data_IF_743893279317
#
_entry.id   IF_743893279317
#
_cell.length_a   1.000
_cell.length_b   1.000
_cell.length_c   1.000
_cell.angle_alpha   90.00
_cell.angle_beta   90.00
_cell.angle_gamma   90.00
#
_symmetry.space_group_name_H-M   'P 1'
#
loop_
_entity.id
_entity.type
_entity.pdbx_description
1 polymer ?
#
# COMPACT_ATOMS: atom_id res chain seq x y z
N UNK A 1 -0.32 11.46 -19.31
CA UNK A 1 -1.84 11.06 -19.58
C UNK A 1 -2.50 11.02 -20.79
N UNK A 2 -2.25 12.37 -21.10
CA UNK A 2 -3.14 12.24 -23.11
C UNK A 2 -2.91 11.35 -23.64
N UNK A 3 -1.62 10.77 -23.85
CA UNK A 3 -1.00 9.96 -25.04
C UNK A 3 -1.77 8.99 -25.26
N UNK A 4 -1.84 8.14 -23.43
CA UNK A 4 -2.70 6.90 -23.11
C UNK A 4 -3.85 7.27 -23.36
N UNK A 5 -4.63 7.89 -22.62
CA UNK A 5 -6.75 8.48 -22.93
C UNK A 5 -6.28 8.15 -24.84
N UNK A 6 -5.89 9.32 -25.36
CA UNK A 6 -6.23 9.35 -26.60
C UNK A 6 -5.30 8.00 -27.54
N UNK A 7 -3.98 7.01 -27.13
CA UNK A 7 -4.40 6.12 -27.82
C UNK A 7 -5.44 5.01 -27.48
N UNK A 8 -5.63 4.63 -26.10
CA UNK A 8 -6.81 3.96 -25.89
C UNK A 8 -8.31 4.40 -26.77
N UNK A 9 -8.32 5.80 -26.81
CA UNK A 9 -9.65 5.88 -27.62
C UNK A 9 -9.33 5.75 -29.62
N UNK A 10 -8.03 4.86 -29.82
CA UNK A 10 -7.77 4.97 -30.86
C UNK A 10 -8.07 3.59 -31.13
N UNK A 11 -7.47 2.92 -30.01
CA UNK A 11 -7.76 1.00 -30.17
C UNK A 11 -9.49 1.08 -30.02
N UNK A 12 -9.97 1.76 -29.89
CA UNK A 12 -11.49 1.80 -28.84
C UNK A 12 -12.37 1.43 -30.45
N UNK A 13 -11.88 3.00 -31.37
CA UNK A 13 -11.88 3.24 -32.92
C UNK A 13 -11.83 2.21 -33.73
N UNK A 14 -11.21 1.31 -33.64
CA UNK A 14 -10.31 0.14 -34.79
C UNK A 14 -9.02 1.45 -35.56
N UNK A 15 -8.40 2.30 -34.55
CA UNK A 15 -7.92 2.89 -35.51
C UNK A 15 -6.46 2.13 -35.60
N UNK A 16 -6.13 1.86 -34.40
CA UNK A 16 -4.66 1.18 -34.60
C UNK A 16 -4.76 0.03 -33.35
N UNK A 17 -3.94 -1.15 -33.77
CA UNK A 17 -4.42 -2.31 -32.72
C UNK A 17 -2.90 -2.17 -31.25
N UNK A 18 -3.30 -3.07 -30.63
CA UNK A 18 -2.90 -3.06 -29.29
C UNK A 18 -1.09 -3.44 -29.57
N UNK A 19 -0.96 -4.00 -30.67
CA UNK A 19 0.42 -4.22 -30.58
C UNK A 19 1.48 -3.03 -31.18
N UNK A 20 0.49 -2.59 -32.00
CA UNK A 20 0.89 -0.67 -32.63
C UNK A 20 0.94 -0.02 -31.60
N UNK A 21 0.11 0.30 -30.67
CA UNK A 21 0.00 1.57 -29.89
C UNK A 21 1.27 0.86 -28.70
N UNK A 22 1.62 -0.68 -28.21
CA UNK A 22 2.53 -0.44 -27.96
C UNK A 22 4.30 -0.09 -28.12
N UNK A 23 4.37 0.15 -29.51
CA UNK A 23 5.26 -0.12 -30.14
C UNK A 23 5.33 1.63 -30.22
N UNK A 24 4.10 2.41 -30.16
CA UNK A 24 4.22 3.66 -30.19
C UNK A 24 4.78 4.41 -28.38
N UNK A 25 4.30 3.51 -27.69
CA UNK A 25 4.56 4.31 -26.37
C UNK A 25 5.57 3.63 -26.34
N UNK A 26 6.57 2.54 -26.49
CA UNK A 26 7.98 2.25 -26.27
C UNK A 26 8.62 3.24 -27.10
N UNK A 27 8.31 3.48 -28.40
CA UNK A 27 9.21 4.78 -28.78
C UNK A 27 8.91 5.90 -28.28
N UNK A 28 7.86 6.50 -27.51
CA UNK A 28 7.47 7.69 -26.89
C UNK A 28 8.60 7.28 -25.48
N UNK A 29 8.78 6.48 -24.85
CA UNK A 29 9.68 6.01 -23.91
C UNK A 29 10.80 6.40 -23.60
N UNK A 30 11.80 5.71 -24.61
CA UNK A 30 12.91 6.11 -25.81
C UNK A 30 13.01 7.44 -25.68
N UNK A 31 12.16 8.31 -26.28
CA UNK A 31 12.48 9.71 -26.70
C UNK A 31 12.18 10.74 -25.16
N UNK A 32 11.66 10.05 -23.92
CA UNK A 32 10.77 10.53 -22.98
C UNK A 32 12.78 10.80 -21.66
N UNK A 33 14.00 10.66 -22.49
CA UNK A 33 15.19 10.55 -21.69
C UNK A 33 15.11 11.63 -20.36
N UNK A 34 15.26 11.17 -19.01
CA UNK A 34 15.17 11.92 -17.83
C UNK A 34 16.16 12.83 -17.73
N UNK A 35 15.22 14.26 -17.07
CA UNK A 35 15.92 15.33 -17.54
C UNK A 35 17.76 15.60 -17.04
N UNK A 36 17.60 14.88 -16.24
CA UNK A 36 19.09 14.30 -15.67
C UNK A 36 20.04 14.01 -16.72
N UNK A 37 19.80 12.69 -17.29
CA UNK A 37 20.45 11.92 -18.54
C UNK A 37 20.42 13.41 -19.34
N UNK A 38 19.88 13.22 -19.89
CA UNK A 38 20.29 14.77 -21.01
C UNK A 38 20.85 16.04 -20.39
N UNK A 39 20.60 16.31 -19.49
CA UNK A 39 21.66 17.29 -18.81
C UNK A 39 23.02 16.86 -18.55
N UNK A 40 23.26 15.49 -18.17
CA UNK A 40 24.68 14.83 -18.04
C UNK A 40 25.37 14.82 -19.43
N UNK A 41 24.64 14.21 -20.72
CA UNK A 41 25.06 13.89 -22.02
C UNK A 41 24.98 15.41 -22.32
N UNK A 42 24.78 16.58 -22.16
CA UNK A 42 24.63 17.75 -22.89
C UNK A 42 25.99 18.56 -21.87
N UNK A 43 26.26 17.52 -21.06
CA UNK A 43 27.43 18.29 -20.54
C UNK A 43 27.17 19.52 -19.23
N UNK A 44 26.22 19.57 -19.16
CA UNK A 44 25.48 20.50 -18.06
C UNK A 44 26.01 20.18 -16.62
N UNK A 45 25.65 19.36 -15.96
CA UNK A 45 26.10 18.74 -15.11
C UNK A 45 26.77 17.34 -15.13
N UNK A 46 27.14 17.14 -13.90
CA UNK A 46 27.67 15.59 -13.90
C UNK A 46 26.82 14.43 -13.61
N UNK A 47 27.17 13.55 -13.82
CA UNK A 47 26.44 12.03 -12.82
C UNK A 47 26.54 12.26 -11.14
N UNK A 48 27.53 12.68 -10.63
CA UNK A 48 27.46 13.15 -9.62
C UNK A 48 26.68 13.33 -9.01
N UNK A 49 26.36 15.01 -9.86
CA UNK A 49 25.30 16.21 -9.56
C UNK A 49 23.92 15.12 -9.74
N UNK A 50 23.76 14.89 -10.67
CA UNK A 50 22.10 14.22 -11.14
C UNK A 50 22.19 13.19 -9.95
N UNK A 51 22.74 12.56 -9.86
CA UNK A 51 22.49 11.32 -8.32
C UNK A 51 22.53 12.21 -6.75
N UNK A 52 23.28 13.40 -6.70
CA UNK A 52 22.62 14.17 -5.51
C UNK A 52 21.39 15.03 -5.42
N UNK A 53 20.98 15.20 -6.85
CA UNK A 53 19.73 15.77 -7.13
C UNK A 53 18.43 15.14 -7.32
N UNK A 54 18.80 13.71 -7.36
CA UNK A 54 17.90 12.71 -7.38
C UNK A 54 17.48 12.43 -5.85
N UNK A 55 18.58 12.53 -4.75
CA UNK A 55 18.71 12.32 -3.53
C UNK A 55 17.47 13.19 -2.84
N UNK A 56 18.11 14.34 -3.13
CA UNK A 56 17.53 15.52 -2.74
C UNK A 56 16.02 15.31 -3.36
N UNK A 57 15.40 15.46 -4.12
CA UNK A 57 14.44 15.15 -4.63
C UNK A 57 13.46 14.36 -3.79
N UNK A 58 14.23 13.27 -2.86
CA UNK A 58 13.51 12.50 -2.16
C UNK A 58 13.06 13.05 -0.81
N UNK A 59 13.31 14.52 -0.44
CA UNK A 59 13.28 15.15 0.68
C UNK A 59 12.83 16.47 0.41
N UNK A 60 12.89 17.34 -1.04
CA UNK A 60 11.88 18.69 -1.24
C UNK A 60 10.88 18.10 -2.35
N UNK A 61 10.15 18.61 -2.23
CA UNK A 61 9.06 19.17 -2.81
C UNK A 61 9.01 19.80 -4.41
N UNK A 62 9.96 19.66 -4.48
CA UNK A 62 10.55 19.87 -6.35
C UNK A 62 11.04 19.09 -7.09
N UNK A 63 10.66 19.70 -8.62
CA UNK A 63 11.44 18.79 -9.42
C UNK A 63 12.83 18.95 -9.71
N UNK A 64 12.94 17.89 -10.67
CA UNK A 64 15.07 17.57 -10.85
C UNK A 64 15.25 18.99 -11.57
N UNK A 65 15.25 19.66 -12.31
CA UNK A 65 15.26 21.47 -12.95
C UNK A 65 15.20 22.23 -11.82
N UNK A 66 13.96 22.26 -10.84
CA UNK A 66 13.94 23.47 -10.34
C UNK A 66 15.01 23.22 -8.69
N UNK A 67 15.49 21.54 -8.64
CA UNK A 67 16.57 21.77 -7.55
C UNK A 67 18.00 21.92 -8.10
N UNK A 68 18.08 21.31 -9.65
CA UNK A 68 19.23 21.92 -10.03
C UNK A 68 19.72 23.03 -10.24
N UNK A 69 18.68 24.10 -10.47
CA UNK A 69 18.71 25.16 -10.33
C UNK A 69 18.65 25.80 -9.06
N UNK A 70 18.47 25.51 -7.72
CA UNK A 70 18.31 25.62 -6.81
C UNK A 70 19.85 25.44 -5.96
N UNK A 71 20.19 24.80 -5.91
CA UNK A 71 21.38 23.88 -6.19
C UNK A 71 22.76 24.38 -6.81
N UNK A 72 22.10 25.53 -7.65
CA UNK A 72 23.16 26.05 -8.72
C UNK A 72 24.15 25.12 -9.74
N UNK A 73 23.75 24.34 -10.18
CA UNK A 73 24.07 22.70 -10.85
C UNK A 73 23.70 23.33 -12.16
N UNK A 74 22.93 24.52 -12.62
CA UNK A 74 22.59 24.76 -13.61
C UNK A 74 21.37 25.94 -13.63
N UNK A 75 21.52 26.76 -15.01
CA UNK A 75 20.44 27.94 -14.70
C UNK A 75 19.24 27.57 -15.38
N UNK A 76 18.38 28.83 -15.45
CA UNK A 76 17.53 28.88 -15.58
C UNK A 76 17.04 28.57 -16.92
N UNK A 77 18.15 29.54 -17.94
CA UNK A 77 18.00 29.49 -19.40
C UNK A 77 18.36 28.03 -19.86
N UNK A 78 19.48 27.52 -19.04
CA UNK A 78 19.85 25.95 -19.57
C UNK A 78 18.55 25.02 -19.18
N UNK A 79 17.96 24.98 -18.32
CA UNK A 79 16.57 24.48 -17.83
C UNK A 79 15.83 24.56 -18.94
N UNK A 80 15.40 26.15 -19.34
CA UNK A 80 14.71 26.16 -20.52
C UNK A 80 14.95 25.87 -22.01
N UNK A 81 16.28 25.53 -22.21
CA UNK A 81 16.82 25.38 -23.41
C UNK A 81 16.53 23.47 -23.38
N UNK A 82 16.84 22.85 -22.06
CA UNK A 82 16.74 21.48 -21.89
C UNK A 82 15.30 21.03 -22.23
N UNK A 83 14.27 21.79 -21.56
CA UNK A 83 13.02 21.14 -21.98
C UNK A 83 12.37 21.81 -23.29
N UNK A 84 12.97 22.69 -23.98
CA UNK A 84 12.50 23.10 -25.38
C UNK A 84 13.04 21.60 -25.70
N UNK A 85 14.42 20.95 -25.65
CA UNK A 85 14.91 20.17 -26.43
C UNK A 85 13.88 18.53 -25.87
N UNK A 86 13.30 18.56 -24.98
CA UNK A 86 12.44 17.22 -24.80
C UNK A 86 11.23 17.17 -25.51
N UNK A 87 10.98 18.60 -26.08
CA UNK A 87 9.76 18.56 -27.21
C UNK A 87 7.94 18.14 -26.20
N UNK A 88 7.04 18.17 -26.33
CA UNK A 88 6.18 18.34 -25.82
C UNK A 88 5.53 16.24 -26.12
N UNK A 89 5.55 15.84 -24.86
CA UNK A 89 5.54 14.41 -24.90
C UNK A 89 4.04 14.32 -26.07
N UNK A 90 2.92 15.33 -25.89
CA UNK A 90 2.03 15.64 -26.88
C UNK A 90 2.42 15.26 -28.28
N UNK A 91 3.37 16.46 -28.53
CA UNK A 91 4.02 16.48 -30.18
C UNK A 91 4.43 15.35 -30.65
N UNK A 92 5.54 14.55 -29.50
CA UNK A 92 6.26 13.47 -30.00
C UNK A 92 5.02 12.20 -30.19
N UNK A 93 4.31 12.31 -29.47
CA UNK A 93 3.48 11.12 -29.46
C UNK A 93 2.68 11.20 -31.04
N UNK A 94 2.03 12.69 -31.49
CA UNK A 94 1.29 13.06 -32.85
C UNK A 94 2.34 12.53 -33.73
N UNK A 95 3.65 12.70 -33.75
CA UNK A 95 4.31 12.69 -35.03
C UNK A 95 4.55 10.62 -34.75
N UNK A 96 4.86 10.01 -33.70
CA UNK A 96 5.21 8.53 -33.68
C UNK A 96 3.93 8.28 -34.08
N UNK A 97 2.81 8.02 -33.45
CA UNK A 97 1.24 7.79 -34.68
C UNK A 97 1.12 7.93 -35.96
N UNK A 98 1.26 10.06 -36.21
CA UNK A 98 1.07 9.71 -37.95
C UNK A 98 2.24 8.92 -38.54
N UNK A 99 3.77 8.93 -38.29
CA UNK A 99 4.27 7.78 -38.67
C UNK A 99 4.14 6.26 -38.74
N UNK A 100 3.75 5.80 -37.78
CA UNK A 100 3.61 4.85 -36.85
C UNK A 100 2.28 3.62 -37.85
N UNK A 101 1.51 4.76 -37.93
CA UNK A 101 0.17 4.61 -38.12
C UNK A 101 -0.39 5.22 -39.55
N UNK A 102 0.20 5.44 -40.69
CA UNK A 102 -0.03 5.79 -41.49
C UNK A 102 -1.17 6.83 -41.76
N UNK A 103 -1.03 7.63 -40.23
CA UNK A 103 -2.52 8.73 -40.37
C UNK A 103 -2.04 10.07 -41.24
N UNK A 104 -2.41 10.69 -41.68
CA UNK A 104 -2.43 12.00 -42.07
C UNK A 104 -2.40 12.70 -41.35
N UNK A 105 -1.88 14.32 -41.20
CA UNK A 105 -2.24 15.38 -39.58
C UNK A 105 -3.78 15.85 -39.74
N UNK A 106 -4.30 16.22 -41.54
CA UNK A 106 -5.34 16.31 -40.75
C UNK A 106 -6.46 15.33 -40.61
N UNK A 107 -6.35 13.38 -40.59
CA UNK A 107 -7.21 12.95 -39.85
C UNK A 107 -6.86 13.04 -38.25
N UNK A 108 -5.96 12.78 -37.88
CA UNK A 108 -5.10 12.97 -36.23
C UNK A 108 -6.41 13.88 -35.83
N UNK A 109 -6.48 15.35 -36.53
CA UNK A 109 -7.12 16.31 -36.33
C UNK A 109 -8.47 16.07 -35.64
N UNK A 110 -9.12 15.25 -36.94
CA UNK A 110 -10.61 15.02 -36.98
C UNK A 110 -10.70 14.30 -34.90
N UNK A 111 -9.99 13.23 -35.23
CA UNK A 111 -10.04 12.02 -34.34
C UNK A 111 -9.96 13.12 -33.26
N UNK A 112 -8.62 14.35 -32.76
CA UNK A 112 -8.64 14.92 -31.42
C UNK A 112 -9.91 15.49 -31.33
N UNK A 113 -10.68 16.24 -32.40
CA UNK A 113 -11.91 16.85 -32.26
C UNK A 113 -12.97 15.70 -31.66
N UNK A 114 -12.91 14.57 -32.13
CA UNK A 114 -14.18 13.05 -31.98
C UNK A 114 -13.70 13.00 -30.32
N UNK A 115 -12.10 12.81 -29.76
CA UNK A 115 -11.62 12.63 -28.94
C UNK A 115 -12.16 13.66 -27.70
N UNK A 116 -12.25 14.65 -28.02
CA UNK A 116 -12.43 16.12 -27.26
C UNK A 116 -13.91 16.04 -26.77
N UNK A 117 -15.13 16.00 -27.76
CA UNK A 117 -16.40 15.64 -28.04
C UNK A 117 -17.15 14.47 -26.95
N UNK A 118 -16.61 13.68 -27.26
CA UNK A 118 -17.31 12.22 -26.40
C UNK A 118 -16.72 12.24 -25.15
N UNK A 119 -15.55 12.78 -24.98
CA UNK A 119 -15.17 12.74 -23.05
C UNK A 119 -16.04 13.85 -22.64
N UNK A 120 -16.53 15.06 -23.09
CA UNK A 120 -16.97 16.19 -23.26
C UNK A 120 -16.02 17.26 -22.33
N UNK A 121 -14.52 17.13 -22.74
CA UNK A 121 -13.90 18.08 -22.76
C UNK A 121 -13.99 19.26 -23.65
N UNK A 122 -13.58 20.25 -22.34
CA UNK A 122 -13.52 21.90 -23.36
C UNK A 122 -12.13 22.16 -23.70
N UNK A 123 -11.77 23.26 -24.25
CA UNK A 123 -10.92 23.60 -25.17
C UNK A 123 -9.20 23.70 -23.62
N UNK A 124 -10.06 24.13 -22.31
CA UNK A 124 -9.13 24.30 -21.57
C UNK A 124 -8.43 22.79 -20.99
N UNK A 125 -9.72 21.84 -20.71
CA UNK A 125 -9.43 20.05 -20.69
C UNK A 125 -7.80 20.10 -21.02
N UNK A 126 -8.50 20.73 -22.68
CA UNK A 126 -7.77 19.31 -23.89
C UNK A 126 -6.17 20.29 -23.55
N UNK A 127 -6.08 21.43 -23.64
CA UNK A 127 -4.72 21.90 -22.96
C UNK A 127 -4.16 21.53 -21.62
N UNK A 128 -4.92 21.24 -20.77
CA UNK A 128 -4.32 20.27 -19.94
C UNK A 128 -3.63 19.53 -19.46
N UNK A 129 -4.78 18.29 -20.32
CA UNK A 129 -4.18 17.03 -20.98
C UNK A 129 -3.05 17.00 -21.89
N UNK A 130 -2.92 17.77 -22.93
CA UNK A 130 -1.76 18.11 -23.72
C UNK A 130 -0.21 18.42 -23.01
N UNK A 131 -0.74 19.22 -22.14
CA UNK A 131 1.39 19.64 -20.99
C UNK A 131 0.99 18.79 -20.42
N UNK A 132 0.16 17.59 -19.69
CA UNK A 132 0.48 16.08 -18.42
C UNK A 132 0.82 17.13 -17.75
N UNK A 133 -0.58 18.21 -17.37
CA UNK A 133 -0.36 19.22 -16.35
C UNK A 133 -1.18 19.01 -15.19
N UNK A 134 -1.00 17.73 -13.72
CA UNK A 134 -2.21 17.87 -12.89
C UNK A 134 -2.32 18.25 -12.49
N UNK A 135 -2.21 19.83 -12.31
CA UNK A 135 -2.81 20.72 -11.80
C UNK A 135 -4.24 21.10 -12.06
N UNK A 136 -4.42 21.11 -13.25
CA UNK A 136 -5.33 21.25 -14.38
C UNK A 136 -6.28 19.51 -14.73
N UNK A 137 -5.35 18.59 -14.79
CA UNK A 137 -6.46 17.40 -15.35
C UNK A 137 -6.88 16.82 -13.88
N UNK A 138 -6.48 17.06 -12.54
CA UNK A 138 -6.77 16.36 -11.60
C UNK A 138 -8.61 17.05 -11.51
N UNK A 139 -8.84 18.43 -11.24
CA UNK A 139 -9.97 19.00 -11.34
C UNK A 139 -11.05 18.03 -12.55
N UNK A 140 -10.41 17.47 -13.71
CA UNK A 140 -11.73 17.43 -14.29
C UNK A 140 -12.10 15.77 -14.23
N UNK A 141 -11.45 15.06 -13.60
CA UNK A 141 -12.01 13.44 -13.20
C UNK A 141 -11.77 13.22 -11.70
N UNK A 142 -11.43 13.95 -11.01
CA UNK A 142 -11.27 13.70 -9.40
C UNK A 142 -11.88 15.29 -8.55
N UNK A 143 -13.04 15.46 -9.23
CA UNK A 143 -13.34 16.71 -8.51
C UNK A 143 -14.88 16.41 -7.71
N UNK A 144 -14.48 16.75 -6.55
CA UNK A 144 -15.45 16.28 -5.41
C UNK A 144 -15.83 17.54 -4.81
N UNK A 145 -17.11 17.43 -3.89
CA UNK A 145 -17.61 18.77 -3.22
C UNK A 145 -17.14 19.21 -2.19
N UNK A 146 -16.02 17.61 -1.72
CA UNK A 146 -15.25 17.82 -0.43
C UNK A 146 -13.80 18.24 -1.00
N UNK A 147 -13.07 19.21 -1.19
CA UNK A 147 -12.03 19.91 -1.61
C UNK A 147 -11.06 19.03 -1.49
N UNK A 148 -10.49 18.45 -0.02
CA UNK A 148 -9.43 17.48 0.29
C UNK A 148 -9.49 16.23 -0.70
N UNK A 149 -10.49 15.58 -1.17
CA UNK A 149 -10.18 14.57 -1.84
C UNK A 149 -9.85 14.65 -3.05
N UNK A 150 -10.00 16.05 -3.80
CA UNK A 150 -9.42 16.61 -5.01
C UNK A 150 -7.72 16.22 -4.69
N UNK A 151 -7.38 17.26 -3.21
CA UNK A 151 -6.20 17.73 -2.78
C UNK A 151 -5.41 16.10 -2.99
N UNK A 152 -6.28 15.01 -2.27
CA UNK A 152 -5.15 13.29 -1.86
C UNK A 152 -5.13 13.11 -3.08
N UNK A 153 -6.10 13.68 -4.42
CA UNK A 153 -6.03 12.80 -5.69
C UNK A 153 -4.33 13.29 -6.06
N UNK A 154 -4.86 14.59 -6.40
CA UNK A 154 -2.92 15.35 -6.56
C UNK A 154 -2.33 15.07 -6.19
N UNK A 155 -2.11 14.81 -4.90
CA UNK A 155 -0.85 14.66 -3.91
C UNK A 155 -0.73 12.56 -4.83
N UNK A 156 -1.65 12.02 -4.59
CA UNK A 156 -1.57 10.20 -5.32
C UNK A 156 -0.61 10.79 -6.46
N UNK A 157 -1.73 11.00 -7.54
CA UNK A 157 -0.91 11.07 -8.53
C UNK A 157 -0.15 11.31 -8.95
N UNK A 158 0.66 12.46 -8.20
CA UNK A 158 1.88 13.61 -8.11
C UNK A 158 3.14 12.26 -8.09
N UNK A 159 2.61 11.52 -6.76
CA UNK A 159 3.44 10.55 -5.93
C UNK A 159 3.70 9.24 -7.24
N UNK A 160 2.53 9.08 -7.75
CA UNK A 160 3.12 7.64 -9.07
C UNK A 160 3.60 7.82 -10.09
N UNK A 161 3.62 9.38 -10.39
CA UNK A 161 4.35 9.99 -11.36
C UNK A 161 5.85 9.92 -11.50
N UNK A 162 6.22 10.08 -9.91
CA UNK A 162 7.24 10.41 -9.56
C UNK A 162 8.04 9.37 -9.01
N UNK A 163 7.61 8.56 -8.74
CA UNK A 163 8.13 7.13 -7.87
C UNK A 163 7.78 5.99 -8.63
N UNK A 164 6.93 6.20 -9.52
CA UNK A 164 5.98 4.49 -9.73
C UNK A 164 6.39 4.60 -10.91
N UNK A 165 5.94 5.61 -11.89
CA UNK A 165 6.04 5.71 -13.63
C UNK A 165 5.10 6.53 -13.86
N UNK A 166 5.56 7.08 -15.24
CA UNK A 166 4.89 8.45 -16.14
C UNK A 166 3.99 7.59 -17.03
N UNK A 167 3.90 6.31 -17.01
CA UNK A 167 2.88 5.73 -18.01
C UNK A 167 1.38 5.13 -17.12
N UNK A 168 0.87 6.15 -16.78
CA UNK A 168 -0.84 6.06 -16.41
C UNK A 168 -1.74 6.60 -16.45
N UNK A 169 -2.45 6.42 -16.52
CA UNK A 169 -4.15 7.49 -16.70
C UNK A 169 -5.01 7.25 -15.38
N UNK A 170 -5.89 7.94 -15.70
CA UNK A 170 -7.10 8.16 -14.65
C UNK A 170 -8.57 8.02 -15.40
N UNK A 171 -9.44 7.24 -14.51
CA UNK A 171 -10.97 7.27 -14.78
C UNK A 171 -11.46 8.35 -14.05
N UNK A 172 -12.51 9.06 -14.50
CA UNK A 172 -13.44 9.92 -13.93
C UNK A 172 -13.75 8.93 -12.09
N UNK A 173 -13.62 10.08 -10.70
CA UNK A 173 -14.29 9.54 -9.70
C UNK A 173 -15.08 9.29 -9.35
N UNK A 174 -15.70 7.99 -8.84
CA UNK A 174 -16.65 7.77 -8.70
C UNK A 174 -16.99 7.76 -7.11
N UNK A 175 -18.17 8.46 -6.37
CA UNK A 175 -18.48 8.14 -5.34
C UNK A 175 -19.43 7.11 -5.10
N UNK A 176 -18.92 6.41 -3.78
CA UNK A 176 -19.87 4.90 -3.68
C UNK A 176 -20.15 4.80 -1.87
N UNK A 177 -20.89 3.73 -1.51
CA UNK A 177 -21.25 3.76 -0.30
C UNK A 177 -20.94 2.37 -0.11
N UNK A 178 -20.45 1.43 -0.90
CA UNK A 178 -19.10 -0.09 -0.70
C UNK A 178 -18.45 -0.70 -1.48
N UNK A 179 -17.27 -0.22 -1.33
CA UNK A 179 -16.51 -1.20 -2.11
C UNK A 179 -15.95 -2.72 -1.19
N UNK A 180 -16.29 -3.50 -2.32
CA UNK A 180 -15.17 -4.78 -2.64
C UNK A 180 -14.27 -4.90 -3.21
N UNK A 181 -13.16 -5.59 -2.27
CA UNK A 181 -11.56 -5.31 -2.33
C UNK A 181 -11.29 -7.22 -2.30
N UNK A 182 -10.02 -7.13 -2.93
CA UNK A 182 -9.06 -8.28 -2.48
C UNK A 182 -8.12 -7.92 -1.57
N UNK A 183 -7.51 -7.08 -1.76
CA UNK A 183 -6.74 -5.88 -1.27
C UNK A 183 -7.07 -4.72 -0.88
N UNK A 184 -6.87 -3.57 0.83
CA UNK A 184 -6.91 -2.60 0.84
C UNK A 184 -5.75 -2.30 1.54
N UNK A 185 -4.97 -1.24 1.04
CA UNK A 185 -3.94 -1.02 2.41
C UNK A 185 -3.70 0.34 2.41
N UNK A 186 -3.31 1.15 2.90
CA UNK A 186 -4.07 2.29 3.79
C UNK A 186 -3.49 2.91 4.92
N UNK A 187 -4.37 3.94 5.25
CA UNK A 187 -3.80 5.07 6.75
C UNK A 187 -5.52 6.05 7.08
N UNK A 188 -4.96 5.81 8.26
CA UNK A 188 -6.25 6.55 8.93
C UNK A 188 -5.55 7.73 9.66
N UNK A 189 -5.96 8.95 8.74
CA UNK A 189 -5.58 10.48 9.70
C UNK A 189 -7.30 10.88 10.61
N UNK A 190 -6.84 11.59 11.69
CA UNK A 190 -7.47 11.67 12.85
C UNK A 190 -7.56 12.97 12.91
N UNK A 191 -8.53 13.69 13.68
CA UNK A 191 -8.27 15.07 14.06
C UNK A 191 -9.46 16.14 13.87
N UNK A 192 -8.93 17.19 13.02
CA UNK A 192 -10.30 17.81 12.75
C UNK A 192 -10.78 17.24 11.20
N UNK A 193 -10.32 16.50 11.17
CA UNK A 193 -11.13 15.35 9.54
C UNK A 193 -10.69 14.05 10.10
N UNK A 194 -11.21 13.47 10.08
CA UNK A 194 -11.12 11.53 10.11
C UNK A 194 -11.27 11.01 8.43
N UNK A 195 -10.32 10.87 8.16
CA UNK A 195 -9.88 10.72 6.30
C UNK A 195 -9.05 9.08 6.24
N UNK A 196 -9.64 8.28 5.74
CA UNK A 196 -9.18 7.04 5.26
C UNK A 196 -8.84 7.31 3.93
N UNK A 197 -7.43 7.01 3.43
CA UNK A 197 -6.73 6.80 2.38
C UNK A 197 -5.93 5.62 2.07
N UNK A 198 -6.41 5.21 1.13
CA UNK A 198 -5.79 3.96 0.67
C UNK A 198 -5.81 3.56 -1.40
N UNK A 199 -4.70 2.11 -0.84
CA UNK A 199 -5.06 1.49 -2.36
C UNK A 199 -5.94 0.04 -2.54
N UNK A 200 -6.81 0.05 -2.93
CA UNK A 200 -7.59 -1.09 -3.35
C UNK A 200 -7.13 -1.84 -4.67
N UNK A 201 -6.70 -3.17 -4.35
CA UNK A 201 -7.36 -3.82 -5.59
C UNK A 201 -8.52 -5.22 -6.07
N UNK A 202 -9.21 -5.15 -7.05
CA UNK A 202 -10.27 -5.83 -7.15
C UNK A 202 -10.02 -7.12 -7.82
N UNK A 203 -9.13 -7.27 -8.34
CA UNK A 203 -8.70 -8.51 -9.52
C UNK A 203 -7.23 -9.12 -9.15
N UNK A 204 -7.09 -10.38 -10.03
CA UNK A 204 -5.69 -10.97 -9.48
C UNK A 204 -4.74 -10.17 -10.90
N UNK A 205 -5.02 -9.32 -11.38
CA UNK A 205 -4.32 -8.87 -12.54
C UNK A 205 -4.83 -6.82 -11.52
N UNK A 206 -3.40 -6.42 -11.08
CA UNK A 206 -3.87 -5.49 -10.48
C UNK A 206 -2.54 -4.04 -10.60
N UNK A 207 -2.59 -2.75 -10.57
CA UNK A 207 -1.63 -2.16 -10.78
C UNK A 207 -1.00 -1.91 -9.11
N UNK A 208 -1.55 -2.44 -8.06
CA UNK A 208 -1.30 -2.19 -6.58
C UNK A 208 0.26 -2.71 -6.92
N UNK A 209 0.87 -3.96 -7.45
CA UNK A 209 2.08 -4.33 -7.36
C UNK A 209 2.79 -3.34 -8.37
N UNK A 210 2.44 -2.87 -9.34
CA UNK A 210 3.34 -1.95 -10.34
C UNK A 210 3.48 -0.50 -9.20
N UNK A 211 2.79 -0.38 -8.50
CA UNK A 211 2.78 0.72 -7.37
C UNK A 211 3.95 0.54 -6.14
N UNK A 212 3.66 -0.53 -5.86
CA UNK A 212 4.63 -1.90 -4.59
C UNK A 212 6.09 -1.97 -5.05
N UNK A 213 6.22 -1.90 -6.62
CA UNK A 213 7.52 -2.11 -7.02
C UNK A 213 8.34 -1.15 -7.60
N UNK A 214 7.47 0.38 -8.04
CA UNK A 214 7.82 1.25 -8.42
C UNK A 214 8.17 2.22 -6.65
N UNK A 215 7.99 1.88 -6.26
CA UNK A 215 8.14 2.75 -4.72
C UNK A 215 9.47 2.17 -4.01
N UNK A 216 8.37 1.02 -3.60
CA UNK A 216 10.13 0.06 -2.92
C UNK A 216 11.26 -0.51 -3.22
N UNK A 217 11.70 0.08 -4.85
CA UNK A 217 12.37 -0.64 -5.85
C UNK A 217 12.41 -2.60 -5.54
N UNK A 218 11.07 -3.11 -5.24
CA UNK A 218 11.42 -4.67 -5.22
C UNK A 218 11.00 -5.18 -6.21
N UNK A 219 11.33 -6.56 -6.58
CA UNK A 219 11.20 -6.77 -7.54
C UNK A 219 9.71 -7.99 -7.42
N UNK A 220 8.73 -7.67 -6.27
CA UNK A 220 7.64 -8.12 -6.26
C UNK A 220 6.63 -8.58 -7.13
N UNK A 221 6.44 -10.45 -7.40
CA UNK A 221 5.55 -11.12 -7.91
C UNK A 221 4.38 -11.13 -7.83
N UNK A 222 3.99 -11.04 -6.72
CA UNK A 222 2.49 -11.72 -6.35
C UNK A 222 2.05 -10.98 -5.02
N UNK A 223 1.29 -10.34 -5.19
CA UNK A 223 0.00 -9.92 -3.98
C UNK A 223 0.87 -10.25 -2.24
N UNK A 224 1.11 -10.06 -1.85
CA UNK A 224 1.12 -10.16 -0.48
C UNK A 224 1.79 -9.35 0.59
N UNK A 225 2.40 -9.48 1.80
CA UNK A 225 2.66 -8.50 3.16
C UNK A 225 3.75 -7.28 2.08
N UNK A 226 4.86 -7.84 1.78
CA UNK A 226 5.36 -7.17 0.71
C UNK A 226 5.14 -5.47 -0.13
N UNK A 227 3.70 -6.21 -1.23
CA UNK A 227 2.85 -4.99 -1.42
C UNK A 227 2.23 -4.65 -0.47
N UNK A 228 1.72 -5.01 0.71
CA UNK A 228 0.89 -4.21 1.50
C UNK A 228 1.77 -3.18 2.74
N UNK A 229 3.54 -3.35 2.83
CA UNK A 229 4.35 -2.45 3.83
C UNK A 229 4.68 -1.40 2.71
N UNK A 230 4.56 -1.60 1.10
CA UNK A 230 5.35 -0.62 0.32
C UNK A 230 4.08 0.32 0.33
N UNK A 231 2.84 -0.17 -0.08
CA UNK A 231 1.80 0.52 -0.28
C UNK A 231 1.89 1.13 0.77
N UNK A 232 1.83 1.00 2.07
CA UNK A 232 1.10 1.58 3.44
C UNK A 232 2.46 2.37 3.29
N UNK A 233 3.84 2.23 3.13
CA UNK A 233 4.55 3.00 3.24
C UNK A 233 4.21 4.06 1.83
N UNK A 234 4.20 4.10 1.05
CA UNK A 234 3.71 4.81 -0.17
C UNK A 234 2.05 5.82 0.67
N UNK A 235 1.48 5.05 0.91
CA UNK A 235 -0.10 6.43 1.44
C UNK A 235 0.60 7.20 2.89
N UNK A 236 1.79 6.46 3.42
CA UNK A 236 1.94 7.27 4.63
C UNK A 236 3.12 8.18 4.06
N UNK A 237 3.28 8.85 3.26
CA UNK A 237 4.13 9.96 2.11
C UNK A 237 2.98 10.67 1.63
N UNK A 238 1.82 10.28 0.99
CA UNK A 238 0.56 11.07 1.10
C UNK A 238 0.10 11.72 1.81
N UNK A 239 -0.10 10.65 3.06
CA UNK A 239 -1.00 11.15 4.04
C UNK A 239 0.60 12.03 4.96
N UNK A 240 1.39 11.89 4.96
CA UNK A 240 2.33 13.32 5.61
C UNK A 240 2.33 14.44 4.42
N UNK A 241 2.76 14.47 3.29
CA UNK A 241 2.19 15.84 2.36
C UNK A 241 0.72 16.29 2.57
N UNK A 242 -0.28 15.34 3.20
CA UNK A 242 -1.45 15.75 3.03
C UNK A 242 -2.04 17.04 4.45
N UNK A 243 -0.88 16.32 5.41
CA UNK A 243 -1.60 16.64 6.95
C UNK A 243 -0.77 17.95 6.88
N UNK A 244 0.72 18.14 6.22
CA UNK A 244 1.64 19.08 6.28
C UNK A 244 0.77 20.27 5.89
N UNK A 245 0.17 20.18 4.68
CA UNK A 245 -0.78 21.21 3.58
C UNK A 245 -1.72 21.77 4.51
N UNK A 246 -2.52 20.43 5.44
CA UNK A 246 -3.74 20.93 5.65
C UNK A 246 -3.24 21.75 7.13
N UNK A 247 -2.08 21.61 7.77
CA UNK A 247 -1.81 22.17 9.15
C UNK A 247 -1.03 23.71 8.76
N UNK A 248 -1.03 23.86 7.53
CA UNK A 248 -0.58 25.02 6.95
C UNK A 248 -1.67 26.39 6.99
N UNK A 249 -2.99 25.36 6.97
CA UNK A 249 -4.33 26.04 6.31
C UNK A 249 -5.16 26.11 8.21
N UNK A 250 -4.37 25.75 8.77
CA UNK A 250 -4.69 26.17 10.72
C UNK A 250 -5.35 25.05 11.14
N UNK A 251 -5.31 23.55 10.29
CA UNK A 251 -6.40 22.06 11.07
C UNK A 251 -5.36 20.95 11.35
N UNK A 252 -5.40 20.10 12.48
CA UNK A 252 -4.70 19.63 12.79
C UNK A 252 -5.31 18.14 12.40
N UNK A 253 -4.41 17.47 11.92
CA UNK A 253 -4.19 16.11 11.28
C UNK A 253 -3.06 15.29 12.23
N UNK A 254 -3.54 14.19 13.38
CA UNK A 254 -2.45 12.90 13.63
C UNK A 254 -2.88 11.48 12.77
N UNK A 255 -1.54 11.18 12.28
CA UNK A 255 -1.71 9.83 11.26
C UNK A 255 -1.57 8.81 12.35
N UNK A 256 -2.32 8.13 12.12
CA UNK A 256 -2.38 6.62 12.45
C UNK A 256 -1.72 5.64 12.15
N UNK A 257 -1.44 4.59 12.45
CA UNK A 257 -1.05 3.54 12.04
C UNK A 257 -1.27 3.14 10.75
N UNK A 258 -0.49 2.51 9.78
CA UNK A 258 -0.99 2.03 8.45
C UNK A 258 -1.74 0.29 8.72
N UNK A 259 -2.50 0.15 7.63
CA UNK A 259 -3.33 -0.84 7.70
C UNK A 259 -3.42 -1.86 6.53
N UNK A 260 -3.57 -2.84 6.06
CA UNK A 260 -4.11 -3.19 5.20
C UNK A 260 -5.28 -4.44 5.54
N UNK A 261 -5.97 -4.53 4.49
CA UNK A 261 -6.96 -5.88 4.82
C UNK A 261 -7.26 -5.97 3.01
N UNK A 262 -7.49 -8.04 3.03
CA UNK A 262 -7.43 -8.42 2.37
C UNK A 262 -8.97 -9.23 2.47
N UNK A 263 -9.85 -9.14 1.09
CA UNK A 263 -10.91 -10.04 0.88
C UNK A 263 -12.25 -9.50 1.40
N UNK A 264 -12.39 -8.41 1.31
CA UNK A 264 -13.15 -7.91 2.68
C UNK A 264 -13.59 -6.53 1.82
N UNK A 265 -14.87 -6.12 2.14
CA UNK A 265 -15.79 -4.67 1.55
C UNK A 265 -15.57 -3.41 2.89
N UNK A 266 -15.08 -2.12 2.24
CA UNK A 266 -15.17 -1.42 2.82
C UNK A 266 -16.79 -0.74 2.86
N UNK A 267 -17.17 0.28 3.91
CA UNK A 267 -18.35 0.28 4.04
C UNK A 267 -18.44 2.22 4.46
N UNK A 268 -19.68 2.46 3.92
CA UNK A 268 -19.55 3.91 4.46
C UNK A 268 -19.08 4.95 3.46
N UNK A 269 -19.42 6.42 3.21
CA UNK A 269 -19.26 7.27 2.76
C UNK A 269 -17.83 7.56 1.74
N UNK A 270 -17.65 6.90 0.37
CA UNK A 270 -16.56 7.06 -0.03
C UNK A 270 -16.31 7.14 -1.58
N UNK A 271 -15.09 8.62 -1.48
CA UNK A 271 -14.79 8.25 -2.91
C UNK A 271 -13.80 6.64 -3.65
N UNK A 272 -13.62 6.18 -4.83
CA UNK A 272 -12.64 5.46 -5.15
C UNK A 272 -12.53 6.72 -6.58
N UNK A 273 -11.00 6.69 -7.39
CA UNK A 273 -10.33 6.95 -8.45
C UNK A 273 -9.59 5.74 -8.74
N UNK A 274 -10.22 5.28 -9.74
CA UNK A 274 -9.56 4.12 -10.71
C UNK A 274 -7.93 4.86 -11.65
N UNK A 275 -7.45 4.06 -11.27
CA UNK A 275 -6.35 4.49 -11.73
C UNK A 275 -5.41 3.23 -12.07
N UNK A 276 -5.24 3.50 -13.91
CA UNK A 276 -4.64 2.26 -14.68
C UNK A 276 -3.31 2.58 -14.80
N UNK A 277 -2.41 1.60 -14.80
CA UNK A 277 -0.87 1.40 -15.10
C UNK A 277 -0.60 0.07 -15.62
N UNK A 278 0.14 0.24 -17.01
CA UNK A 278 0.27 -0.85 -17.70
C UNK A 278 -0.86 -1.44 -18.02
N UNK A 279 -1.98 -1.11 -18.20
CA UNK A 279 -3.27 -1.57 -18.55
C UNK A 279 -3.75 -2.61 -16.85
N UNK A 280 -3.17 -2.46 -16.29
CA UNK A 280 -3.68 -3.08 -14.73
C UNK A 280 -4.80 -1.82 -14.05
N UNK A 281 -5.03 -2.33 -12.95
CA UNK A 281 -5.94 -1.13 -12.36
C UNK A 281 -5.57 -1.26 -11.10
N UNK A 282 -5.71 0.00 -10.21
CA UNK A 282 -5.53 0.48 -9.01
C UNK A 282 -6.91 1.06 -8.24
N UNK A 283 -7.39 0.84 -7.37
CA UNK A 283 -8.02 2.10 -6.86
C UNK A 283 -7.55 3.08 -5.87
N UNK A 284 -7.61 4.05 -5.74
CA UNK A 284 -7.24 5.15 -4.67
C UNK A 284 -8.32 5.16 -4.09
N UNK A 285 -8.63 5.08 -3.00
CA UNK A 285 -9.78 5.15 -1.49
C UNK A 285 -9.58 6.12 -0.82
N UNK A 286 -10.78 6.97 -0.52
CA UNK A 286 -10.71 7.96 0.13
C UNK A 286 -12.05 8.11 1.16
N UNK A 287 -12.03 8.13 2.38
CA UNK A 287 -13.18 7.93 3.31
C UNK A 287 -13.82 9.77 2.86
N UNK A 288 -15.25 9.88 2.98
CA UNK A 288 -15.44 11.09 2.92
C UNK A 288 -16.69 11.23 4.23
N UNK A 289 -16.49 10.42 5.57
CA UNK A 289 -17.30 10.27 6.47
C UNK A 289 -16.07 9.85 7.32
N UNK A 290 -16.08 9.95 8.62
CA UNK A 290 -15.68 9.20 10.21
C UNK A 290 -16.62 7.81 10.58
N UNK A 291 -17.76 7.73 10.15
CA UNK A 291 -19.01 6.48 10.07
C UNK A 291 -17.90 5.55 8.72
N UNK A 292 -16.99 5.74 8.03
CA UNK A 292 -16.22 4.96 7.03
C UNK A 292 -15.75 3.54 7.68
N UNK A 293 -15.97 2.52 7.27
CA UNK A 293 -15.10 1.78 7.95
C UNK A 293 -14.05 0.71 6.42
N UNK A 294 -12.76 1.15 6.68
CA UNK A 294 -12.03 0.29 5.72
C UNK A 294 -11.96 -0.93 5.59
N UNK A 295 -12.44 -1.91 7.00
CA UNK A 295 -12.58 -3.30 6.81
C UNK A 295 -13.08 -4.02 8.24
N UNK A 296 -13.41 -4.88 8.53
CA UNK A 296 -13.45 -5.53 9.93
C UNK A 296 -12.14 -5.89 10.58
N UNK A 297 -11.57 -6.73 9.86
CA UNK A 297 -10.34 -7.42 10.08
C UNK A 297 -8.84 -7.32 9.60
N UNK A 298 -8.15 -6.13 10.19
CA UNK A 298 -6.71 -6.08 9.33
C UNK A 298 -6.01 -6.92 8.95
N UNK A 299 -5.48 -7.24 8.08
CA UNK A 299 -4.25 -7.76 7.85
C UNK A 299 -3.28 -7.40 9.07
N UNK A 300 -3.24 -8.34 9.91
CA UNK A 300 -1.91 -7.76 10.49
C UNK A 300 -1.10 -8.39 10.21
N UNK A 301 0.26 -7.28 10.08
CA UNK A 301 1.59 -7.33 9.95
C UNK A 301 1.79 -8.88 9.94
N UNK A 302 2.93 -9.25 9.06
CA UNK A 302 3.94 -10.64 9.85
C UNK A 302 3.94 -9.32 11.28
N UNK A 303 3.42 -10.01 12.63
CA UNK A 303 3.48 -9.90 13.45
C UNK A 303 4.88 -10.60 13.89
N UNK A 304 6.37 -9.46 14.35
CA UNK A 304 7.20 -9.74 14.31
C UNK A 304 6.76 -11.37 15.38
N UNK A 305 6.13 -12.72 14.97
CA UNK A 305 6.87 -13.73 14.64
C UNK A 305 7.52 -13.45 13.93
N UNK A 306 8.98 -13.55 14.42
CA UNK A 306 9.98 -14.24 13.96
C UNK A 306 9.38 -15.57 13.75
N UNK A 307 8.99 -15.42 12.46
CA UNK A 307 8.72 -17.14 11.96
C UNK A 307 9.95 -18.19 12.79
N UNK A 308 9.16 -18.67 13.61
CA UNK A 308 9.93 -19.75 14.45
C UNK A 308 10.20 -21.02 14.21
N UNK A 309 11.52 -20.88 13.50
CA UNK A 309 11.64 -22.69 13.13
C UNK A 309 10.64 -22.64 11.45
N UNK A 310 11.33 -23.14 11.01
CA UNK A 310 10.87 -24.02 9.49
C UNK A 310 9.93 -25.27 10.18
N UNK A 311 8.56 -25.29 9.85
CA UNK A 311 7.39 -26.06 9.77
C UNK A 311 8.63 -27.31 9.20
N UNK A 312 9.13 -28.26 9.68
CA UNK A 312 9.37 -28.99 8.81
C UNK A 312 8.31 -30.45 8.90
N UNK A 313 8.74 -32.00 8.02
CA UNK A 313 7.84 -33.03 8.19
C UNK A 313 8.51 -33.75 10.13
N UNK A 314 9.38 -33.32 10.75
CA UNK A 314 9.60 -33.75 11.62
C UNK A 314 9.57 -32.86 12.79
N UNK A 315 8.87 -32.30 12.60
CA UNK A 315 8.25 -30.94 13.80
C UNK A 315 7.39 -31.66 15.04
N UNK A 316 7.46 -31.86 16.24
CA UNK A 316 6.64 -32.62 17.33
C UNK A 316 5.20 -31.40 17.21
N UNK A 317 5.17 -30.78 16.77
CA UNK A 317 3.71 -30.15 16.92
C UNK A 317 4.67 -28.74 16.86
N UNK A 318 2.86 -27.54 16.45
CA UNK A 318 3.07 -26.26 16.08
C UNK A 318 2.58 -25.08 17.69
N UNK A 319 2.86 -24.29 17.68
CA UNK A 319 3.07 -23.52 19.02
C UNK A 319 2.63 -22.27 18.86
N UNK A 320 1.85 -21.67 19.34
CA UNK A 320 2.17 -20.32 19.39
C UNK A 320 2.09 -19.52 21.16
N UNK A 321 2.80 -18.58 21.16
CA UNK A 321 3.03 -17.93 22.27
C UNK A 321 2.71 -16.49 22.69
N UNK A 322 1.94 -16.22 23.58
CA UNK A 322 1.23 -14.92 24.41
C UNK A 322 1.32 -14.75 25.77
N UNK A 323 1.97 -13.61 25.62
CA UNK A 323 3.03 -12.68 26.36
C UNK A 323 2.86 -11.39 26.42
N UNK A 324 3.00 -10.54 27.18
CA UNK A 324 2.98 -9.12 26.80
C UNK A 324 4.62 -8.88 27.61
N UNK A 325 4.91 -9.51 28.12
CA UNK A 325 7.10 -9.67 28.54
C UNK A 325 7.63 -10.23 27.19
N UNK A 326 8.15 -9.24 26.46
CA UNK A 326 9.75 -9.95 25.39
C UNK A 326 10.41 -10.85 26.00
N UNK A 327 10.98 -10.87 27.35
CA UNK A 327 11.56 -11.26 27.78
C UNK A 327 11.36 -13.34 27.87
N UNK A 328 9.92 -13.19 28.57
CA UNK A 328 9.30 -14.40 28.71
C UNK A 328 9.07 -15.24 27.19
N UNK A 329 8.61 -14.36 25.76
CA UNK A 329 8.10 -14.54 25.08
C UNK A 329 9.89 -15.34 24.49
N UNK A 330 10.86 -14.95 24.55
CA UNK A 330 11.80 -15.40 23.95
C UNK A 330 12.28 -16.54 24.87
N UNK A 331 12.36 -17.09 26.20
CA UNK A 331 12.61 -17.96 26.97
C UNK A 331 11.69 -18.91 26.39
N UNK A 332 10.08 -18.98 26.49
CA UNK A 332 9.62 -20.06 25.65
C UNK A 332 9.92 -20.60 24.50
N UNK A 333 9.83 -19.88 23.67
CA UNK A 333 10.42 -19.89 22.18
C UNK A 333 11.84 -20.74 22.61
N UNK A 334 13.12 -19.76 22.85
CA UNK A 334 14.11 -20.99 23.08
C UNK A 334 13.57 -22.29 23.73
N UNK A 335 13.24 -22.73 24.67
CA UNK A 335 13.03 -24.05 25.05
C UNK A 335 12.40 -24.67 24.01
N UNK A 336 11.19 -24.29 23.32
CA UNK A 336 10.31 -25.06 22.32
C UNK A 336 10.91 -24.76 21.38
N UNK A 337 11.76 -24.63 20.27
CA UNK A 337 12.35 -24.85 19.36
C UNK A 337 13.58 -25.63 19.76
N UNK A 338 14.03 -25.72 20.48
CA UNK A 338 15.67 -26.38 21.38
C UNK A 338 14.97 -28.06 21.16
N UNK A 339 13.43 -28.05 21.63
CA UNK A 339 12.66 -29.22 21.89
C UNK A 339 12.06 -29.85 20.69
N UNK A 340 12.34 -29.36 19.66
CA UNK A 340 11.91 -29.50 18.37
C UNK A 340 10.21 -28.93 17.99
N UNK A 341 9.69 -28.18 18.14
CA UNK A 341 8.15 -27.75 18.07
C UNK A 341 8.47 -26.36 17.54
N UNK A 342 7.90 -25.96 16.34
CA UNK A 342 7.63 -25.09 15.34
C UNK A 342 6.52 -23.84 15.95
N UNK A 343 7.37 -22.85 16.48
CA UNK A 343 6.81 -21.37 16.83
C UNK A 343 6.14 -20.83 15.69
N UNK A 344 4.90 -20.85 15.29
CA UNK A 344 4.11 -20.17 14.36
C UNK A 344 3.93 -18.60 14.82
N UNK A 345 3.80 -18.24 16.22
CA UNK A 345 3.58 -16.93 16.17
C UNK A 345 4.23 -16.56 17.54
N UNK A 346 4.08 -15.47 17.75
CA UNK A 346 4.44 -14.45 19.08
C UNK A 346 3.37 -13.77 19.10
N UNK A 347 2.39 -13.37 20.27
CA UNK A 347 1.58 -12.37 20.28
C UNK A 347 2.10 -11.51 21.62
N UNK A 348 1.16 -10.16 21.95
CA UNK A 348 1.79 -9.50 22.91
C UNK A 348 0.67 -9.19 23.91
N UNK A 349 -0.76 -9.70 23.31
CA UNK A 349 -1.90 -9.57 24.05
C UNK A 349 -3.10 -10.37 23.85
N UNK A 350 -4.14 -10.41 24.16
CA UNK A 350 -4.86 -11.25 24.48
C UNK A 350 -6.00 -11.42 22.76
N UNK A 351 -5.89 -9.77 22.03
CA UNK A 351 -6.51 -10.21 21.24
C UNK A 351 -5.59 -10.25 19.95
N UNK A 352 -4.29 -10.46 20.04
CA UNK A 352 -3.18 -10.48 19.44
C UNK A 352 -3.13 -12.16 19.29
N UNK A 353 -3.21 -12.79 20.67
CA UNK A 353 -3.78 -14.16 20.92
C UNK A 353 -4.44 -14.77 20.26
N UNK A 354 -6.06 -14.58 19.80
CA UNK A 354 -7.35 -14.96 19.65
C UNK A 354 -7.05 -15.07 17.98
N UNK A 355 -6.10 -13.75 17.71
CA UNK A 355 -6.15 -13.91 16.06
C UNK A 355 -5.08 -14.77 15.48
N UNK A 356 -4.40 -14.76 16.49
CA UNK A 356 -3.04 -16.05 16.19
C UNK A 356 -3.16 -17.08 15.74
N UNK A 357 -4.17 -17.73 16.91
CA UNK A 357 -4.78 -18.60 16.74
C UNK A 357 -5.59 -19.00 15.50
N UNK A 358 -6.71 -18.13 15.74
CA UNK A 358 -7.60 -17.82 14.43
C UNK A 358 -6.44 -18.15 13.01
N UNK A 359 -5.42 -17.59 12.75
CA UNK A 359 -4.94 -17.46 11.79
C UNK A 359 -3.81 -18.61 11.33
N UNK A 360 -3.44 -19.11 12.28
CA UNK A 360 -2.36 -19.77 12.18
C UNK A 360 -2.74 -21.70 12.81
N UNK A 361 -3.76 -21.97 13.21
CA UNK A 361 -4.09 -23.08 13.36
C UNK A 361 -3.30 -23.97 14.29
N UNK A 362 -2.92 -23.51 15.44
CA UNK A 362 -1.68 -24.18 16.34
C UNK A 362 -2.38 -25.60 16.77
N UNK A 363 -1.09 -26.56 17.01
CA UNK A 363 -1.69 -27.40 17.66
C UNK A 363 -1.98 -27.29 18.82
N UNK A 364 -1.36 -25.97 19.59
CA UNK A 364 -1.41 -25.53 21.03
C UNK A 364 -1.38 -24.31 21.10
N UNK A 365 -1.76 -23.63 21.98
CA UNK A 365 -1.30 -22.37 22.46
C UNK A 365 -0.99 -21.61 23.61
N UNK A 366 -0.36 -21.11 23.87
CA UNK A 366 0.37 -20.48 25.36
C UNK A 366 -0.06 -19.05 25.58
N UNK A 367 -1.05 -19.10 26.92
CA UNK A 367 -1.34 -17.59 27.08
C UNK A 367 -1.42 -17.21 28.44
N UNK A 368 -0.34 -15.82 28.71
CA UNK A 368 -0.30 -15.25 29.91
C UNK A 368 -1.76 -14.61 30.28
N UNK A 369 -2.05 -14.73 31.58
CA UNK A 369 -2.92 -14.38 32.04
C UNK A 369 -3.57 -12.87 32.05
N UNK A 370 -2.33 -12.13 32.15
CA UNK A 370 -2.28 -10.63 32.98
C UNK A 370 -1.50 -9.77 31.55
N UNK A 371 -2.20 -9.40 30.42
CA UNK A 371 -1.98 -8.50 29.46
C UNK A 371 -2.58 -7.70 29.33
N UNK A 372 -1.69 -6.68 28.84
CA UNK A 372 -3.11 -4.82 28.12
C UNK A 372 -3.81 -5.17 27.39
N UNK A 373 -4.60 -4.22 27.17
CA UNK A 373 -6.31 -4.52 26.26
C UNK A 373 -7.24 -5.81 26.31
N UNK A 374 -7.11 -6.51 26.27
CA UNK A 374 -7.37 -7.94 26.56
C UNK A 374 -6.40 -9.11 27.19
N UNK A 375 -7.35 -9.52 28.27
CA UNK A 375 -6.47 -10.33 29.55
C UNK A 375 -6.89 -12.02 28.91
N UNK A 376 -5.82 -12.86 29.40
CA UNK A 376 -5.61 -14.26 29.05
C UNK A 376 -6.66 -15.22 29.61
N UNK A 377 -7.93 -14.54 30.22
CA UNK A 377 -9.05 -15.51 30.41
C UNK A 377 -9.81 -15.29 29.78
N UNK A 378 -9.64 -13.79 29.12
CA UNK A 378 -11.47 -13.50 28.08
C UNK A 378 -10.21 -13.95 26.76
N UNK A 379 -9.40 -14.04 26.28
CA UNK A 379 -8.48 -14.58 24.86
C UNK A 379 -9.07 -16.16 25.21
N UNK A 380 -9.02 -17.00 26.10
CA UNK A 380 -9.63 -18.40 26.22
C UNK A 380 -11.00 -18.27 26.09
N UNK A 381 -11.76 -17.58 26.69
CA UNK A 381 -13.65 -17.00 26.22
C UNK A 381 -13.78 -17.21 24.85
N UNK A 382 -12.95 -16.51 24.21
CA UNK A 382 -13.28 -16.36 22.80
C UNK A 382 -12.42 -17.39 21.94
N UNK A 383 -11.05 -17.99 22.57
CA UNK A 383 -10.54 -18.83 21.54
C UNK A 383 -11.57 -20.38 21.84
N UNK A 384 -12.18 -20.94 22.95
CA UNK A 384 -12.81 -21.33 23.18
C UNK A 384 -14.50 -21.50 22.48
N UNK A 385 -14.92 -20.28 22.47
CA UNK A 385 -16.12 -20.11 21.80
C UNK A 385 -15.68 -20.32 19.96
N UNK A 386 -14.93 -19.79 19.67
CA UNK A 386 -14.49 -20.15 18.13
C UNK A 386 -14.57 -21.77 17.84
N UNK A 387 -13.49 -22.70 18.72
CA UNK A 387 -12.71 -23.88 18.76
C UNK A 387 -12.89 -24.30 20.40
N UNK A 388 -13.92 -25.21 20.36
CA UNK A 388 -14.29 -25.84 21.70
C UNK A 388 -12.88 -26.75 21.99
N UNK A 389 -12.30 -27.25 20.92
CA UNK A 389 -11.27 -28.29 21.01
C UNK A 389 -9.85 -27.50 21.17
N UNK A 390 -9.82 -26.21 21.24
CA UNK A 390 -8.53 -25.69 21.45
C UNK A 390 -7.75 -26.07 22.69
N UNK A 391 -6.62 -26.48 22.32
CA UNK A 391 -5.49 -26.95 23.48
C UNK A 391 -4.94 -25.53 24.12
N UNK A 392 -5.55 -25.25 25.11
CA UNK A 392 -4.86 -23.52 25.65
C UNK A 392 -3.61 -24.35 27.19
N UNK A 393 -2.75 -23.56 26.90
CA UNK A 393 -2.07 -23.77 28.25
C UNK A 393 -2.37 -22.18 28.93
N UNK A 394 -2.43 -21.92 29.98
CA UNK A 394 -2.39 -20.86 30.80
C UNK A 394 -0.83 -20.55 31.39
N UNK A 395 -0.10 -19.40 30.92
CA UNK A 395 0.83 -19.04 31.79
C UNK A 395 0.61 -18.00 33.29
N UNK A 396 1.14 -18.15 34.27
CA UNK A 396 0.66 -17.44 35.06
C UNK A 396 1.61 -17.10 36.46
N UNK A 397 1.72 -15.79 36.81
CA UNK A 397 2.67 -14.96 37.97
C UNK A 397 2.35 -15.66 39.20
N UNK A 398 3.34 -15.61 40.12
CA UNK A 398 2.98 -16.22 41.62
C UNK A 398 1.73 -15.53 42.58
N UNK A 399 0.79 -16.78 42.88
CA UNK A 399 -0.04 -16.11 43.94
C UNK A 399 -1.65 -15.67 42.78
N UNK A 400 -1.60 -16.45 41.94
CA UNK A 400 -2.80 -15.73 41.25
C UNK A 400 -3.76 -17.08 41.00
N UNK A 401 -3.79 -17.65 42.05
CA UNK A 401 -4.32 -19.29 42.00
C UNK A 401 -5.96 -19.02 41.57
N UNK A 402 -6.89 -18.30 41.58
CA UNK A 402 -7.98 -17.69 41.74
C UNK A 402 -8.01 -17.36 40.23
N UNK A 403 -7.52 -17.28 39.32
CA UNK A 403 -7.70 -17.16 38.03
C UNK A 403 -7.33 -17.77 37.30
N UNK A 404 -6.44 -18.87 38.12
CA UNK A 404 -6.10 -20.16 37.26
C UNK A 404 -7.29 -21.12 37.33
N UNK A 405 -7.87 -21.54 38.68
CA UNK A 405 -8.92 -21.96 38.64
C UNK A 405 -10.39 -21.85 37.66
N UNK A 406 -10.49 -19.80 37.54
CA UNK A 406 -11.21 -20.19 36.65
C UNK A 406 -10.88 -20.29 35.14
N UNK A 407 -10.10 -20.00 34.78
CA UNK A 407 -9.40 -20.32 33.32
C UNK A 407 -9.36 -22.30 33.16
N UNK A 408 -9.23 -22.74 34.24
CA UNK A 408 -9.44 -24.22 34.02
C UNK A 408 -11.56 -24.58 34.10
N UNK A 409 -11.69 -23.82 34.80
CA UNK A 409 -13.75 -24.18 34.10
C UNK A 409 -13.96 -23.53 32.84
N UNK A 410 -12.91 -22.62 32.20
CA UNK A 410 -13.17 -22.13 30.82
C UNK A 410 -12.76 -22.88 30.09
N UNK A 411 -12.49 -24.06 30.44
CA UNK A 411 -11.33 -25.16 29.14
C UNK A 411 -9.96 -25.58 29.09
N UNK A 412 -9.32 -24.37 29.45
CA UNK A 412 -7.63 -24.63 29.99
C UNK A 412 -7.18 -25.71 30.04
N UNK A 413 -6.31 -26.53 29.44
CA UNK A 413 -5.75 -28.14 29.79
C UNK A 413 -4.69 -27.97 30.72
N UNK A 414 -3.87 -27.03 30.99
CA UNK A 414 -2.99 -26.84 31.72
C UNK A 414 -2.90 -25.48 32.50
N UNK A 415 -1.86 -25.37 33.11
CA UNK A 415 -1.36 -24.30 33.56
C UNK A 415 0.23 -24.26 34.05
N UNK A 416 1.04 -23.06 34.00
CA UNK A 416 2.69 -22.83 34.06
C UNK A 416 3.03 -21.69 34.80
N UNK A 417 3.67 -21.86 35.94
CA UNK A 417 3.84 -20.85 37.11
C UNK A 417 5.20 -20.53 36.76
N UNK A 418 4.78 -18.84 35.94
CA UNK A 418 6.89 -18.25 36.26
C UNK A 418 7.29 -18.47 37.81
N UNK A 419 8.66 -18.20 38.05
CA UNK A 419 9.57 -18.19 36.24
C UNK A 419 9.90 -19.68 35.82
N UNK A 420 9.80 -19.55 34.69
CA UNK A 420 9.88 -20.69 33.73
C UNK A 420 10.67 -22.03 34.19
N UNK A 421 10.09 -23.43 34.51
CA UNK A 421 11.32 -24.75 34.66
C UNK A 421 11.10 -25.12 32.87
N UNK A 422 12.36 -25.60 32.16
CA UNK A 422 12.45 -25.89 31.03
C UNK A 422 11.50 -27.21 30.89
N UNK A 423 11.84 -28.35 32.39
CA UNK A 423 11.23 -29.54 32.26
C UNK A 423 9.90 -29.86 32.26
N UNK A 424 9.32 -28.63 33.11
CA UNK A 424 7.78 -28.61 33.53
C UNK A 424 7.18 -27.86 32.56
N UNK A 425 7.79 -27.16 31.22
CA UNK A 425 7.08 -26.57 30.12
C UNK A 425 7.12 -27.50 29.38
N UNK A 426 7.94 -28.55 28.94
CA UNK A 426 7.89 -29.27 27.81
C UNK A 426 6.92 -30.55 27.90
N UNK A 427 7.20 -31.02 29.51
CA UNK A 427 6.28 -31.95 30.00
C UNK A 427 4.61 -31.81 29.63
N UNK A 428 4.26 -30.47 30.20
CA UNK A 428 2.63 -29.99 29.86
C UNK A 428 2.47 -30.16 28.24
N UNK A 429 3.70 -29.57 27.65
CA UNK A 429 2.80 -29.58 26.58
C UNK A 429 2.74 -30.98 25.46
N UNK A 430 3.85 -32.10 25.99
CA UNK A 430 3.38 -33.39 25.46
C UNK A 430 2.54 -33.61 25.68
N UNK A 431 2.15 -34.28 27.16
CA UNK A 431 0.97 -34.37 27.75
C UNK A 431 -0.44 -33.94 27.07
N UNK A 432 -0.53 -32.41 26.87
CA UNK A 432 -1.56 -31.96 26.01
C UNK A 432 -1.65 -32.47 24.76
N UNK A 433 -0.68 -32.16 24.17
CA UNK A 433 -1.08 -32.66 22.88
C UNK A 433 -0.68 -34.34 22.08
N UNK A 434 -0.76 -34.88 23.19
CA UNK A 434 -0.91 -36.52 22.81
C UNK A 434 -2.38 -36.76 24.11
N UNK A 435 -2.88 -36.12 24.33
CA UNK A 435 -4.21 -36.34 24.90
C UNK A 435 -5.41 -35.27 24.30
#
# INVERSE_FOLDING_TARGET
MFCQLFGKFLIEKEIIDRDKYKSIMERLAESRAKLGVIAVADGIITEKQANEINHLQTTKDARFGEIAVGEGYMTEEQLDALLKKQGSAYAIFLSVLSEAADISVSKVDELLKEFQKEHGFTDEDMNGLKNDDLEQIVPIFAFSSKSYVTDICRLALANIERFVTSDFYIDRIKHISQLEYRCLAGQKLEGDLDIIVGFASVGEQTAIVDIANGFSHSNISNLGIEVYDAIGEFTNCISGLFATAISKKGSMLEITPQFAYENQFAKGDAYVLPIHIHDSEVLLFISASDETKAGDMPVVRKIMAKAGGEVTLDSKGTVVIVDDSGMSRKILRDILEEAGYAVLAEATDGLEGVLAYKTYYPDIITLDITMPNMDGTEALKEIKAYDSNAKVIMITAAGQQHKVIEALKLGAKRFITKPFDKEEILKNIEEVLEG
#
